data_IF_730254574973
#
_entry.id   IF_730254574973
#
_cell.length_a   1.000
_cell.length_b   1.000
_cell.length_c   1.000
_cell.angle_alpha   90.00
_cell.angle_beta   90.00
_cell.angle_gamma   90.00
#
_symmetry.space_group_name_H-M   'P 1'
#
loop_
_entity.id
_entity.type
_entity.pdbx_description
1 polymer ?
#
# COMPACT_ATOMS: atom_id res chain seq x y z
N UNK A 1 18.79 13.86 -10.34
CA UNK A 1 18.59 13.67 -8.48
C UNK A 1 18.61 12.08 -8.46
N UNK A 2 17.33 11.64 -9.36
CA UNK A 2 16.72 10.67 -8.88
C UNK A 2 17.69 9.31 -10.10
N UNK A 3 18.44 10.02 -10.84
CA UNK A 3 19.47 9.04 -11.48
C UNK A 3 21.00 8.52 -11.33
N UNK A 4 21.28 8.82 -10.10
CA UNK A 4 21.97 8.73 -9.48
C UNK A 4 21.78 7.27 -8.48
N UNK A 5 20.71 6.48 -8.71
CA UNK A 5 20.45 5.16 -7.67
C UNK A 5 20.33 5.49 -6.37
N UNK A 6 20.66 6.69 -5.38
CA UNK A 6 20.20 7.13 -4.36
C UNK A 6 19.09 6.94 -3.53
N UNK A 7 18.12 7.63 -4.04
CA UNK A 7 16.52 7.54 -4.09
C UNK A 7 15.37 6.23 -4.62
N UNK A 8 15.11 5.60 -3.67
CA UNK A 8 14.40 4.22 -4.21
C UNK A 8 13.14 4.27 -3.48
N UNK A 9 11.69 4.90 -3.82
CA UNK A 9 10.36 5.13 -2.52
C UNK A 9 10.58 3.22 -2.45
N UNK A 10 10.94 2.20 -3.02
CA UNK A 10 10.62 1.20 -2.89
C UNK A 10 11.80 0.48 -1.96
N UNK A 11 12.22 1.14 -1.40
CA UNK A 11 13.49 1.30 -0.63
C UNK A 11 12.22 0.36 1.01
N UNK A 12 12.87 -0.79 1.53
CA UNK A 12 12.09 -1.27 2.58
C UNK A 12 12.51 -0.32 3.62
N UNK A 13 12.89 0.68 3.67
CA UNK A 13 12.98 1.56 4.98
C UNK A 13 11.99 2.44 4.62
N UNK A 14 12.47 3.12 3.74
CA UNK A 14 10.85 3.76 3.24
C UNK A 14 9.73 3.59 3.22
N UNK A 15 9.51 2.63 2.86
CA UNK A 15 7.80 1.68 2.90
C UNK A 15 7.70 1.39 4.38
N UNK A 16 8.71 1.18 5.36
CA UNK A 16 8.15 0.87 6.73
C UNK A 16 7.88 2.38 7.46
N UNK A 17 8.94 3.27 7.46
CA UNK A 17 8.26 4.61 7.99
C UNK A 17 6.85 5.23 7.70
N UNK A 18 6.61 4.68 6.29
CA UNK A 18 5.64 5.47 5.65
C UNK A 18 4.17 4.52 6.27
N UNK A 19 4.48 3.50 6.59
CA UNK A 19 3.50 2.07 7.27
C UNK A 19 3.69 2.58 8.70
N UNK A 20 4.58 3.29 9.00
CA UNK A 20 4.83 3.45 10.66
C UNK A 20 3.72 4.57 11.24
N UNK A 21 4.22 5.67 10.16
CA UNK A 21 3.51 7.02 10.26
C UNK A 21 1.86 7.16 9.48
N UNK A 22 1.90 6.66 8.90
CA UNK A 22 -0.15 5.53 8.37
C UNK A 22 -0.71 5.39 9.60
N UNK A 23 0.43 4.51 10.27
CA UNK A 23 -0.40 3.64 11.58
C UNK A 23 -0.45 4.67 12.56
N UNK A 24 1.13 5.41 13.25
CA UNK A 24 0.62 6.19 14.12
C UNK A 24 -0.86 7.15 13.87
N UNK A 25 -0.26 7.93 12.84
CA UNK A 25 -1.78 8.89 12.42
C UNK A 25 -3.56 8.76 12.52
N UNK A 26 -3.44 7.59 12.37
CA UNK A 26 -4.69 6.65 12.46
C UNK A 26 -5.62 6.50 13.87
N UNK A 27 -4.40 5.89 14.57
CA UNK A 27 -4.32 5.96 15.92
C UNK A 27 -4.48 7.41 17.07
N UNK A 28 -4.01 8.59 16.35
CA UNK A 28 -4.69 9.52 16.90
C UNK A 28 -5.80 10.44 15.92
N UNK A 29 -6.07 9.54 14.93
CA UNK A 29 -7.60 10.11 14.41
C UNK A 29 -7.35 10.99 13.22
N UNK A 30 -6.01 10.92 12.71
CA UNK A 30 -5.61 11.81 11.80
C UNK A 30 -5.76 11.14 10.32
N UNK A 31 -6.05 11.67 9.16
CA UNK A 31 -5.89 11.51 8.31
C UNK A 31 -4.74 11.69 7.59
N UNK A 32 -4.14 10.99 6.48
CA UNK A 32 -2.60 10.62 5.50
C UNK A 32 -3.21 10.54 4.48
N UNK A 33 -1.95 11.60 3.57
CA UNK A 33 -2.38 11.97 2.13
C UNK A 33 -1.11 11.69 2.18
N UNK A 34 -0.60 11.59 0.53
CA UNK A 34 0.59 11.40 -0.29
C UNK A 34 0.53 12.21 -1.59
N UNK A 35 1.69 13.37 -1.48
CA UNK A 35 1.75 14.08 -3.20
C UNK A 35 3.28 13.07 -3.60
N UNK A 36 3.51 13.36 -5.00
CA UNK A 36 4.68 13.61 -5.99
C UNK A 36 4.59 12.29 -6.97
N UNK A 37 5.16 12.29 -8.06
CA UNK A 37 5.36 11.37 -8.95
C UNK A 37 5.39 10.09 -8.89
N UNK A 38 5.50 9.56 -7.51
CA UNK A 38 5.64 7.84 -6.71
C UNK A 38 4.30 7.18 -7.45
N UNK A 39 3.32 7.96 -6.73
CA UNK A 39 1.83 6.86 -6.72
C UNK A 39 1.78 6.97 -8.04
N UNK A 40 2.12 8.21 -8.82
CA UNK A 40 1.19 8.44 -10.46
C UNK A 40 2.38 7.21 -11.82
N UNK A 41 3.69 7.06 -11.35
CA UNK A 41 4.48 6.05 -12.27
C UNK A 41 4.75 4.76 -11.42
N UNK A 42 4.49 4.63 -10.06
CA UNK A 42 4.70 3.13 -9.63
C UNK A 42 3.83 2.30 -9.42
N UNK A 43 3.06 1.53 -9.52
CA UNK A 43 1.83 0.70 -9.31
C UNK A 43 2.19 0.14 -8.47
N UNK A 44 3.40 -0.30 -7.85
CA UNK A 44 3.54 -1.55 -7.00
C UNK A 44 3.62 -0.48 -5.44
N UNK A 45 3.87 0.63 -5.65
CA UNK A 45 4.08 1.59 -4.63
C UNK A 45 2.84 2.19 -4.30
N UNK A 46 1.69 2.51 -5.69
CA UNK A 46 0.21 2.19 -5.09
C UNK A 46 -0.47 1.84 -4.35
N UNK A 47 -0.12 0.30 -5.10
CA UNK A 47 -0.92 -1.05 -4.20
C UNK A 47 -0.16 -0.79 -2.44
N UNK A 48 1.24 -0.49 -2.34
CA UNK A 48 1.25 -0.87 -1.03
C UNK A 48 1.11 0.21 -0.26
N UNK A 49 0.98 1.59 -0.76
CA UNK A 49 -0.13 2.46 0.16
C UNK A 49 -0.95 2.07 0.15
N UNK A 50 -1.77 1.49 -0.90
CA UNK A 50 -3.72 1.03 -0.42
C UNK A 50 -3.50 0.02 0.73
N UNK A 51 -2.37 -0.72 0.52
CA UNK A 51 -2.65 -2.02 1.33
C UNK A 51 -2.42 -1.82 2.76
N UNK A 52 -1.38 -0.67 2.98
CA UNK A 52 -1.24 0.24 4.62
C UNK A 52 -2.40 0.91 4.56
N UNK A 53 -3.32 1.16 3.72
CA UNK A 53 -4.38 2.21 4.52
C UNK A 53 -4.26 3.53 4.41
N UNK A 54 -3.63 3.91 3.17
CA UNK A 54 -3.64 5.15 3.19
C UNK A 54 -5.21 6.15 2.91
N UNK A 55 -5.14 7.42 3.45
CA UNK A 55 -6.56 8.24 3.00
C UNK A 55 -6.65 8.38 1.63
N UNK A 56 -5.83 9.03 1.29
CA UNK A 56 -6.09 9.44 -0.18
C UNK A 56 -4.64 9.99 -0.87
N UNK A 57 -4.59 9.99 -2.20
CA UNK A 57 -2.97 9.89 -3.16
C UNK A 57 -3.28 11.24 -4.03
N UNK A 58 -2.50 12.03 -3.83
CA UNK A 58 -2.63 12.79 -4.78
C UNK A 58 -1.63 12.56 -6.04
N UNK A 59 -1.94 12.76 -7.80
CA UNK A 59 -1.06 12.14 -8.92
C UNK A 59 -1.37 13.55 -9.79
N UNK A 60 -0.68 13.06 -10.70
CA UNK A 60 -0.83 13.82 -11.63
C UNK A 60 -1.90 14.14 -12.77
N UNK A 61 -2.40 15.17 -13.10
CA UNK A 61 -3.83 15.21 -13.80
C UNK A 61 -4.24 13.96 -15.04
N UNK A 62 -2.65 13.93 -15.60
CA UNK A 62 -2.73 12.85 -16.84
C UNK A 62 -3.12 10.97 -15.90
N UNK A 63 -2.55 10.59 -14.97
CA UNK A 63 -2.13 9.72 -14.26
C UNK A 63 -3.70 9.60 -13.53
N UNK A 64 -4.35 10.26 -13.10
CA UNK A 64 -5.95 10.12 -12.11
C UNK A 64 -6.63 9.09 -12.39
N UNK A 65 -7.05 9.05 -13.75
CA UNK A 65 -7.86 7.88 -14.66
C UNK A 65 -7.17 6.53 -14.34
N UNK A 66 -5.81 6.54 -14.57
CA UNK A 66 -5.13 5.16 -14.61
C UNK A 66 -5.31 4.87 -13.07
N UNK A 67 -4.45 5.64 -11.96
CA UNK A 67 -4.44 5.26 -10.76
C UNK A 67 -5.50 4.62 -10.17
N UNK A 68 -6.72 5.31 -10.24
CA UNK A 68 -8.14 5.44 -9.52
C UNK A 68 -8.71 4.02 -9.96
N UNK A 69 -8.47 3.47 -11.27
CA UNK A 69 -8.46 2.29 -11.52
C UNK A 69 -7.53 1.35 -11.08
N UNK A 70 -6.74 1.83 -10.85
CA UNK A 70 -5.67 0.90 -10.20
C UNK A 70 -5.83 0.63 -8.94
N UNK A 71 -5.94 1.31 -7.86
CA UNK A 71 -6.42 1.38 -6.44
C UNK A 71 -8.04 0.79 -6.78
N UNK A 72 -9.01 1.09 -7.57
CA UNK A 72 -10.75 -0.12 -7.40
C UNK A 72 -10.01 -1.57 -7.61
N UNK A 73 -8.80 -1.96 -8.65
CA UNK A 73 -8.26 -3.48 -8.75
C UNK A 73 -7.93 -3.54 -7.57
N UNK A 74 -7.04 -3.19 -6.88
CA UNK A 74 -6.34 -3.63 -5.79
C UNK A 74 -7.27 -3.53 -4.08
N UNK A 75 -7.86 -2.89 -4.38
CA UNK A 75 -9.53 -2.71 -3.30
C UNK A 75 -10.08 -4.12 -3.38
N UNK A 76 -10.48 -4.81 -4.46
CA UNK A 76 -11.25 -5.94 -4.63
C UNK A 76 -10.29 -6.64 -4.85
N UNK A 77 -8.71 -7.19 -4.99
CA UNK A 77 -8.35 -7.96 -4.72
C UNK A 77 -8.00 -8.27 -3.02
N UNK A 78 -7.46 -7.29 -2.62
CA UNK A 78 -7.69 -7.23 -0.85
C UNK A 78 -9.34 -7.83 -0.17
N UNK A 79 -10.35 -7.59 -0.66
CA UNK A 79 -11.58 -7.76 -0.47
C UNK A 79 -11.92 -9.67 -0.68
N UNK A 80 -11.40 -9.69 -1.81
CA UNK A 80 -11.18 -11.15 -2.36
C UNK A 80 -10.16 -12.31 -1.84
N UNK A 81 -9.05 -11.64 -1.13
CA UNK A 81 -8.07 -12.64 -0.39
C UNK A 81 -8.90 -12.42 1.23
N UNK A 82 -9.18 -11.33 2.00
CA UNK A 82 -10.20 -11.64 3.11
C UNK A 82 -10.88 -12.75 3.01
N UNK A 83 -11.61 -12.59 2.14
CA UNK A 83 -12.58 -13.79 1.72
C UNK A 83 -12.36 -14.75 1.69
N UNK A 84 -11.28 -15.43 1.00
CA UNK A 84 -10.50 -16.68 0.75
C UNK A 84 -10.20 -17.21 2.27
N UNK A 85 -9.75 -15.82 2.65
CA UNK A 85 -8.82 -16.14 3.71
C UNK A 85 -10.13 -17.18 5.34
N UNK A 86 -11.25 -16.34 4.91
CA UNK A 86 -12.47 -16.70 6.14
C UNK A 86 -12.91 -17.75 5.38
N UNK A 87 -13.09 -18.34 4.18
CA UNK A 87 -13.45 -19.77 3.51
C UNK A 87 -12.37 -20.79 3.83
N UNK A 88 -11.19 -20.36 3.94
CA UNK A 88 -10.08 -21.46 4.42
C UNK A 88 -10.21 -21.26 6.34
N UNK A 89 -10.08 -20.65 6.90
CA UNK A 89 -10.54 -20.75 7.92
C UNK A 89 -11.60 -21.20 8.38
N UNK A 90 -12.63 -21.43 7.70
CA UNK A 90 -13.99 -22.35 7.78
C UNK A 90 -13.77 -23.37 7.60
N UNK A 91 -13.28 -24.00 6.54
CA UNK A 91 -12.68 -25.29 5.84
C UNK A 91 -11.82 -25.98 6.80
N UNK A 92 -11.40 -25.11 8.21
CA UNK A 92 -10.24 -25.84 9.07
C UNK A 92 -8.51 -25.82 8.12
N UNK A 93 -8.50 -25.34 6.74
CA UNK A 93 -7.53 -24.95 5.92
C UNK A 93 -6.44 -24.38 6.61
N UNK A 94 -4.93 -24.39 6.43
CA UNK A 94 -3.93 -23.39 6.78
C UNK A 94 -4.10 -22.12 5.72
N UNK A 95 -4.18 -20.96 6.64
CA UNK A 95 -3.89 -19.74 6.24
C UNK A 95 -2.65 -19.05 5.97
N UNK A 96 -1.87 -19.31 4.54
CA UNK A 96 -0.26 -18.27 4.93
C UNK A 96 -0.73 -16.92 4.34
N UNK A 97 -0.63 -16.00 5.83
CA UNK A 97 -1.05 -14.36 5.23
C UNK A 97 0.50 -14.20 4.37
N UNK A 98 0.53 -13.64 3.16
CA UNK A 98 1.93 -13.29 2.46
C UNK A 98 2.71 -12.27 3.98
N UNK A 99 4.03 -12.53 3.54
CA UNK A 99 4.67 -11.56 4.57
C UNK A 99 4.97 -10.09 3.49
N UNK A 100 4.48 -9.17 3.92
CA UNK A 100 4.93 -7.75 4.02
C UNK A 100 6.46 -7.70 3.75
N UNK A 101 6.92 -6.68 2.55
CA UNK A 101 8.45 -6.52 3.20
C UNK A 101 8.95 -5.28 3.99
N UNK A 102 7.16 -4.48 4.92
CA UNK A 102 7.46 -3.43 5.52
C UNK A 102 6.87 -3.81 6.58
N UNK A 103 6.87 -4.63 7.21
CA UNK A 103 6.68 -5.65 8.64
C UNK A 103 7.89 -4.90 9.35
N UNK A 104 7.70 -4.65 10.47
CA UNK A 104 8.75 -4.59 11.21
C UNK A 104 9.08 -6.18 11.73
N UNK A 105 9.77 -6.59 11.55
CA UNK A 105 10.11 -8.36 12.40
C UNK A 105 11.06 -7.37 13.24
N UNK A 106 10.60 -7.70 14.22
CA UNK A 106 11.29 -7.79 15.62
C UNK A 106 12.78 -9.17 15.59
#
# INVERSE_FOLDING_TARGET
LGQMGYFDERDPAVKRIIAHLIRVAHENGCTVSICGEGPSNLPDFTEFLVRVGIDSISVNNDAVVATAKLVASIEQKIILERLAEQAALASGRPVKKPKSDWEWTL
#
